data_IF_766612950818
#
_entry.id   IF_766612950818
#
_cell.length_a   1.000
_cell.length_b   1.000
_cell.length_c   1.000
_cell.angle_alpha   90.00
_cell.angle_beta   90.00
_cell.angle_gamma   90.00
#
_symmetry.space_group_name_H-M   'P 1'
#
loop_
_entity.id
_entity.type
_entity.pdbx_description
1 polymer ?
#
# COMPACT_ATOMS: atom_id res chain seq x y z
N UNK A 1 9.80 -14.49 -1.52
CA UNK A 1 9.98 -16.07 -1.83
C UNK A 1 11.87 -16.44 -1.10
N UNK A 2 12.78 -15.56 -2.11
CA UNK A 2 13.74 -15.49 -1.42
C UNK A 2 13.96 -15.12 -0.36
N UNK A 3 13.86 -14.21 0.16
CA UNK A 3 13.56 -13.52 2.05
C UNK A 3 13.24 -14.67 2.73
N UNK A 4 12.05 -15.17 2.03
CA UNK A 4 11.66 -16.22 2.99
C UNK A 4 12.70 -17.32 3.00
N UNK A 5 13.12 -18.01 1.59
CA UNK A 5 14.10 -19.19 1.86
C UNK A 5 14.99 -18.80 2.60
N UNK A 6 15.71 -17.86 2.14
CA UNK A 6 17.26 -17.54 2.99
C UNK A 6 16.66 -17.09 4.93
N UNK A 7 15.64 -17.01 5.41
CA UNK A 7 15.36 -16.40 6.69
C UNK A 7 15.88 -15.20 6.88
N UNK A 8 15.86 -14.13 5.68
CA UNK A 8 15.99 -12.98 5.69
C UNK A 8 14.97 -11.91 6.20
N UNK A 9 14.99 -11.09 6.77
CA UNK A 9 13.39 -10.45 6.83
C UNK A 9 13.14 -9.53 6.22
N UNK A 10 12.11 -8.64 5.92
CA UNK A 10 11.84 -7.97 4.31
C UNK A 10 11.09 -6.35 4.92
N UNK A 11 12.29 -5.60 4.18
CA UNK A 11 11.42 -4.01 4.51
C UNK A 11 10.70 -3.46 3.01
N UNK A 12 9.40 -3.17 3.33
CA UNK A 12 8.89 -2.73 2.13
C UNK A 12 8.92 -1.45 2.43
N UNK A 13 9.24 -0.60 1.56
CA UNK A 13 8.97 0.94 1.17
C UNK A 13 7.97 1.27 0.23
N UNK A 14 6.81 1.37 0.74
CA UNK A 14 5.42 1.93 -0.06
C UNK A 14 5.64 2.85 -1.03
N UNK A 15 5.58 3.68 -1.98
CA UNK A 15 4.99 4.52 -2.73
C UNK A 15 4.62 3.89 -4.19
N UNK A 16 3.10 3.76 -4.07
CA UNK A 16 2.46 3.73 -5.08
C UNK A 16 1.18 3.99 -5.60
N UNK A 17 0.78 4.84 -7.13
CA UNK A 17 -0.15 5.17 -7.11
C UNK A 17 -1.59 3.69 -6.94
N UNK A 18 -1.33 2.67 -6.86
CA UNK A 18 -2.42 1.31 -7.07
C UNK A 18 -2.04 0.54 -8.33
N UNK A 19 -2.60 -0.45 -8.60
CA UNK A 19 -2.76 -1.20 -10.12
C UNK A 19 -2.82 -0.50 -11.00
N UNK A 20 -2.27 -0.59 -11.99
CA UNK A 20 -2.56 -0.34 -13.65
C UNK A 20 -4.03 -0.71 -13.80
N UNK A 21 -4.93 -0.19 -14.46
CA UNK A 21 -6.28 -0.24 -14.75
C UNK A 21 -6.56 0.05 -16.52
N UNK A 22 -7.35 -0.87 -17.12
CA UNK A 22 -7.43 -0.75 -18.24
C UNK A 22 -7.46 -2.12 -19.50
N UNK A 23 -7.84 -1.92 -20.45
CA UNK A 23 -7.34 -3.32 -21.76
C UNK A 23 -6.13 -3.93 -21.49
N UNK A 24 -5.32 -2.80 -21.65
CA UNK A 24 -3.71 -2.80 -22.33
C UNK A 24 -2.42 -3.37 -21.16
N UNK A 25 -3.08 -2.74 -19.54
CA UNK A 25 -2.62 -3.41 -18.66
C UNK A 25 -3.07 -4.87 -18.44
N UNK A 26 -4.33 -4.89 -18.38
CA UNK A 26 -4.77 -6.47 -18.45
C UNK A 26 -4.44 -7.38 -19.00
N UNK A 27 -4.73 -7.27 -20.45
CA UNK A 27 -3.57 -7.64 -21.81
C UNK A 27 -2.21 -8.42 -21.20
N UNK A 28 -1.70 -7.68 -20.20
CA UNK A 28 -0.22 -8.55 -19.70
C UNK A 28 -0.05 -9.06 -18.47
N UNK A 29 -1.79 -9.50 -18.69
CA UNK A 29 -1.54 -10.78 -16.99
C UNK A 29 -1.62 -9.96 -15.97
N UNK A 30 -1.97 -8.55 -15.49
CA UNK A 30 -1.43 -8.17 -14.55
C UNK A 30 -2.47 -8.77 -13.25
N UNK A 31 -3.88 -9.06 -13.50
CA UNK A 31 -4.23 -9.58 -12.24
C UNK A 31 -3.61 -10.95 -11.67
N UNK A 32 -2.85 -11.71 -12.33
CA UNK A 32 -2.58 -12.72 -13.02
C UNK A 32 -1.34 -12.59 -11.51
N UNK A 33 -0.19 -11.34 -12.28
CA UNK A 33 0.83 -11.14 -11.61
C UNK A 33 0.81 -10.13 -9.64
N UNK A 34 -0.45 -9.77 -9.83
CA UNK A 34 -0.93 -8.94 -8.79
C UNK A 34 -1.27 -10.34 -7.56
N UNK A 35 -2.33 -11.16 -7.89
CA UNK A 35 -2.40 -12.07 -7.18
C UNK A 35 -1.22 -13.28 -6.68
N UNK A 36 -0.31 -13.24 -7.41
CA UNK A 36 0.63 -13.94 -6.87
C UNK A 36 1.53 -12.88 -5.98
N UNK A 37 1.53 -12.12 -6.35
CA UNK A 37 2.25 -10.91 -5.28
C UNK A 37 1.59 -10.92 -3.47
N UNK A 38 0.20 -11.00 -3.73
CA UNK A 38 -0.76 -11.04 -2.63
C UNK A 38 -0.50 -12.77 -2.06
N UNK A 39 -0.62 -13.31 -2.93
CA UNK A 39 -0.42 -14.98 -2.11
C UNK A 39 1.32 -15.25 -1.57
N UNK A 40 2.05 -14.45 -2.37
CA UNK A 40 3.56 -14.67 -1.81
C UNK A 40 3.93 -13.71 -0.47
N UNK A 41 3.06 -12.74 -0.51
CA UNK A 41 2.53 -11.84 0.61
C UNK A 41 2.37 -12.61 2.20
N UNK A 42 0.96 -12.91 2.08
CA UNK A 42 0.33 -14.11 2.56
C UNK A 42 0.97 -15.13 3.07
N UNK A 43 1.52 -16.05 2.30
CA UNK A 43 2.84 -17.00 2.72
C UNK A 43 4.12 -16.76 3.24
N UNK A 44 4.34 -15.34 3.98
CA UNK A 44 5.63 -15.13 4.03
C UNK A 44 6.05 -15.31 5.95
N UNK A 45 6.80 -16.35 6.20
CA UNK A 45 7.22 -16.23 7.28
C UNK A 45 8.23 -15.27 8.13
N UNK A 46 8.89 -14.66 7.19
CA UNK A 46 10.31 -13.44 7.80
C UNK A 46 9.42 -12.66 8.50
N UNK A 47 10.00 -11.70 9.67
CA UNK A 47 9.11 -10.59 9.95
C UNK A 47 9.30 -9.42 8.22
N UNK A 48 8.58 -9.01 8.46
CA UNK A 48 7.80 -7.90 7.05
C UNK A 48 7.74 -6.47 8.17
N UNK A 49 8.17 -5.47 7.79
CA UNK A 49 8.01 -4.26 8.21
C UNK A 49 7.99 -3.62 7.11
N UNK A 50 6.81 -2.48 6.94
CA UNK A 50 6.43 -1.10 5.69
C UNK A 50 6.89 -0.03 6.21
N UNK A 51 6.40 1.09 5.84
CA UNK A 51 6.83 2.10 5.58
C UNK A 51 6.54 2.62 4.58
N UNK A 52 5.19 3.51 4.35
CA UNK A 52 4.29 4.48 3.39
C UNK A 52 5.04 5.58 3.26
N UNK A 53 5.78 5.92 2.09
CA UNK A 53 6.64 7.35 1.80
C UNK A 53 5.93 8.36 1.63
N UNK A 54 4.68 8.06 0.68
CA UNK A 54 4.04 9.07 -0.18
C UNK A 54 2.83 8.87 -0.57
N UNK A 55 2.68 7.44 -1.78
CA UNK A 55 1.44 7.49 -1.82
C UNK A 55 1.07 5.90 -1.32
N UNK A 56 0.44 5.37 -0.69
CA UNK A 56 -0.49 3.90 -0.25
C UNK A 56 -1.75 3.73 -1.01
N UNK A 57 -1.91 3.33 -2.42
CA UNK A 57 -2.86 3.54 -2.77
C UNK A 57 -3.54 2.08 -3.12
N UNK A 58 -4.79 1.71 -2.60
CA UNK A 58 -5.44 0.44 -2.87
C UNK A 58 -4.84 -0.99 -2.87
N UNK A 59 -5.05 -1.70 -3.80
CA UNK A 59 -4.42 -3.35 -4.23
C UNK A 59 -3.22 -3.38 -4.33
N UNK A 60 -2.04 -2.00 -4.95
CA UNK A 60 -1.06 -2.28 -4.55
C UNK A 60 -0.54 -1.61 -3.86
N UNK A 61 -0.88 -1.02 -2.73
CA UNK A 61 -0.28 -0.74 -1.44
C UNK A 61 -0.45 -2.13 -0.65
N UNK A 62 -1.47 -2.97 -0.31
CA UNK A 62 -1.88 -4.10 0.28
C UNK A 62 -0.97 -5.29 -0.15
N UNK A 63 -0.82 -5.28 -2.04
CA UNK A 63 0.44 -6.24 -2.63
C UNK A 63 1.42 -6.24 -1.81
N UNK A 64 2.25 -4.98 -1.65
CA UNK A 64 3.42 -4.24 -1.35
C UNK A 64 3.49 -4.85 0.42
N UNK A 65 2.82 -5.10 1.35
CA UNK A 65 2.43 -4.90 2.95
C UNK A 65 1.85 -6.73 3.20
N UNK A 66 1.56 -7.09 2.23
CA UNK A 66 1.68 -8.94 2.87
C UNK A 66 0.10 -9.22 2.74
N UNK A 67 -0.29 -8.16 1.63
CA UNK A 67 -1.74 -8.00 1.87
C UNK A 67 -2.93 -7.58 2.54
N UNK A 68 -2.33 -7.06 3.77
CA UNK A 68 -2.84 -5.97 5.00
C UNK A 68 -2.29 -4.90 5.49
N UNK A 69 -2.49 -3.71 5.39
CA UNK A 69 -1.65 -2.67 6.46
C UNK A 69 -0.99 -2.99 7.88
N UNK A 70 -2.05 -3.94 8.47
CA UNK A 70 -2.28 -4.92 10.19
C UNK A 70 -1.26 -6.24 9.60
N UNK A 71 -0.35 -6.57 8.74
CA UNK A 71 0.44 -7.79 8.12
C UNK A 71 1.53 -7.54 8.31
N UNK A 72 2.54 -6.60 8.46
CA UNK A 72 3.38 -6.48 8.76
C UNK A 72 3.65 -6.33 10.13
N UNK A 73 4.77 -6.53 10.99
CA UNK A 73 5.17 -6.80 12.21
C UNK A 73 4.58 -4.88 12.58
N UNK A 74 5.35 -3.73 11.48
CA UNK A 74 5.26 -2.66 11.98
C UNK A 74 5.26 -2.10 10.50
N UNK A 75 4.13 -1.24 10.25
CA UNK A 75 3.57 -0.44 9.41
C UNK A 75 3.58 1.21 9.70
N UNK A 76 4.31 1.56 9.07
CA UNK A 76 4.36 3.30 9.60
C UNK A 76 4.29 4.09 8.24
N UNK A 77 4.17 5.53 8.58
CA UNK A 77 3.88 6.03 7.34
C UNK A 77 4.76 7.52 7.73
N UNK A 78 5.56 8.17 6.87
CA UNK A 78 6.02 9.21 7.16
C UNK A 78 4.97 10.40 6.91
N UNK A 79 5.42 11.66 7.27
CA UNK A 79 3.94 12.49 7.36
C UNK A 79 3.42 13.29 5.99
N UNK A 80 4.58 13.08 4.77
CA UNK A 80 3.78 13.25 3.25
C UNK A 80 2.82 12.04 2.69
N UNK A 81 2.74 10.90 3.55
CA UNK A 81 1.96 9.64 2.98
C UNK A 81 0.63 10.14 2.63
N UNK A 82 -0.19 9.51 1.56
CA UNK A 82 -1.68 9.74 1.35
C UNK A 82 -1.76 8.27 1.20
N UNK A 83 -2.83 7.68 2.19
CA UNK A 83 -3.60 6.46 1.93
C UNK A 83 -5.36 6.44 1.27
N UNK A 84 -5.32 5.30 0.56
CA UNK A 84 -6.82 5.48 0.07
C UNK A 84 -6.81 4.51 -0.70
N UNK A 85 -8.26 3.74 -1.26
CA UNK A 85 -8.75 3.09 -2.14
C UNK A 85 -8.10 2.79 -3.39
N UNK A 86 -8.12 3.67 -3.84
CA UNK A 86 -7.20 4.13 -5.31
C UNK A 86 -6.67 5.78 -5.60
N UNK A 87 -6.42 5.97 -6.60
CA UNK A 87 -6.04 7.47 -6.84
C UNK A 87 -6.81 8.30 -6.39
N UNK A 88 -6.69 9.42 -6.15
CA UNK A 88 -7.71 10.49 -5.57
C UNK A 88 -8.34 10.85 -6.71
N UNK A 89 -7.80 11.54 -7.36
CA UNK A 89 -8.23 12.07 -8.64
C UNK A 89 -9.60 11.22 -8.97
N UNK A 90 -8.91 9.96 -9.59
CA UNK A 90 -9.89 8.76 -9.90
C UNK A 90 -10.91 8.40 -9.47
N UNK A 91 -10.60 8.76 -7.89
CA UNK A 91 -11.56 8.17 -6.74
C UNK A 91 -12.64 9.41 -7.12
N UNK A 92 -12.36 10.65 -6.82
CA UNK A 92 -13.04 12.13 -7.04
C UNK A 92 -14.13 11.73 -8.33
N UNK A 93 -13.15 11.58 -9.53
CA UNK A 93 -14.16 11.10 -10.35
C UNK A 93 -15.34 10.59 -10.67
N UNK A 94 -15.02 9.41 -10.00
CA UNK A 94 -15.87 8.37 -10.04
C UNK A 94 -17.07 8.74 -8.65
N UNK A 95 -16.80 8.95 -8.12
CA UNK A 95 -17.35 9.12 -6.93
C UNK A 95 -18.87 10.42 -7.20
N UNK A 96 -17.99 11.85 -8.10
CA UNK A 96 -18.72 12.43 -8.33
C UNK A 96 -19.60 12.94 -9.54
N UNK A 97 -18.90 11.46 -10.46
CA UNK A 97 -19.41 11.45 -11.77
C UNK A 97 -20.46 12.34 -11.88
N UNK A 98 -21.89 12.15 -11.40
CA UNK A 98 -22.80 12.76 -11.95
C UNK A 98 -22.98 14.31 -11.78
N UNK A 99 -22.24 14.59 -10.33
CA UNK A 99 -22.11 15.96 -10.00
C UNK A 99 -20.85 16.85 -11.31
N UNK A 100 -19.98 16.42 -11.85
CA UNK A 100 -19.01 16.73 -12.99
C UNK A 100 -19.56 16.82 -13.88
N UNK A 101 -20.88 15.61 -14.50
CA UNK A 101 -21.03 16.14 -15.99
C UNK A 101 -22.67 17.07 -15.90
N UNK A 102 -22.64 17.14 -15.14
CA UNK A 102 -23.78 18.73 -14.65
C UNK A 102 -23.06 19.78 -15.31
N UNK A 103 -21.73 20.11 -14.96
CA UNK A 103 -21.02 21.25 -15.16
C UNK A 103 -20.46 21.40 -17.10
N UNK A 104 -21.56 22.02 -17.37
CA UNK A 104 -21.19 22.07 -19.28
C UNK A 104 -20.18 22.71 -19.12
N UNK A 105 -19.31 23.13 -18.90
CA UNK A 105 -18.12 23.95 -19.18
C UNK A 105 -16.89 22.98 -18.88
N UNK A 106 -16.41 22.93 -19.97
CA UNK A 106 -14.96 21.85 -19.35
C UNK A 106 -13.82 22.08 -18.43
N UNK A 107 -13.65 24.15 -18.56
CA UNK A 107 -12.66 24.19 -17.17
C UNK A 107 -13.10 24.59 -16.21
N UNK A 108 -14.21 25.09 -16.56
CA UNK A 108 -15.39 24.86 -14.69
C UNK A 108 -15.06 23.12 -13.86
N UNK A 109 -15.36 22.45 -14.66
CA UNK A 109 -15.45 20.95 -14.40
C UNK A 109 -14.24 20.79 -14.15
N UNK A 110 -12.71 21.09 -14.61
CA UNK A 110 -11.21 20.50 -14.09
C UNK A 110 -10.96 21.44 -12.71
N UNK A 111 -11.54 22.42 -12.64
CA UNK A 111 -10.80 23.73 -11.18
C UNK A 111 -12.00 22.20 -10.30
N UNK A 112 -13.02 22.06 -10.63
CA UNK A 112 -13.75 21.33 -9.29
C UNK A 112 -13.33 19.82 -9.35
N UNK A 113 -12.73 19.31 -10.21
CA UNK A 113 -11.84 18.39 -9.77
C UNK A 113 -10.97 18.36 -9.30
N UNK A 114 -9.89 19.66 -9.04
CA UNK A 114 -8.74 20.03 -8.61
C UNK A 114 -9.09 20.34 -6.90
N UNK A 115 -10.36 20.64 -7.06
CA UNK A 115 -11.04 21.18 -5.82
C UNK A 115 -10.87 20.46 -4.89
N UNK A 116 -11.84 19.32 -5.05
CA UNK A 116 -12.46 17.97 -4.77
C UNK A 116 -11.04 17.28 -4.18
N UNK A 117 -10.66 17.15 -5.17
CA UNK A 117 -9.45 16.41 -4.81
C UNK A 117 -7.95 17.03 -4.10
N UNK A 118 -8.12 18.12 -4.24
CA UNK A 118 -7.68 18.64 -2.78
C UNK A 118 -7.70 17.97 -1.21
N UNK A 119 -9.29 18.54 -1.52
CA UNK A 119 -10.09 18.09 -0.07
C UNK A 119 -9.88 16.60 0.09
N UNK A 120 -9.84 15.63 -1.21
CA UNK A 120 -9.85 14.33 -0.67
C UNK A 120 -8.24 13.84 0.06
N UNK A 121 -7.47 14.78 -0.88
CA UNK A 121 -5.73 14.52 -0.22
C UNK A 121 -5.83 15.12 1.11
N UNK A 122 -6.24 16.19 1.98
CA UNK A 122 -6.45 16.38 3.19
C UNK A 122 -6.48 15.47 3.65
N UNK A 123 -8.05 14.57 3.53
CA UNK A 123 -8.55 13.34 4.32
C UNK A 123 -7.78 12.03 4.49
N UNK A 124 -7.15 12.02 3.06
CA UNK A 124 -5.70 10.31 3.33
C UNK A 124 -4.70 10.62 3.09
N UNK A 125 -4.42 11.70 4.18
CA UNK A 125 -3.21 12.09 4.88
C UNK A 125 -2.95 10.78 6.04
N UNK A 126 -2.00 10.19 6.02
CA UNK A 126 -1.26 9.33 6.96
C UNK A 126 -1.81 9.87 8.31
N UNK A 127 -1.78 10.65 9.12
CA UNK A 127 -1.96 10.61 9.94
C UNK A 127 -3.43 10.96 10.22
N UNK A 128 -4.76 11.04 9.74
CA UNK A 128 -5.59 10.62 9.16
C UNK A 128 -5.92 9.20 9.39
N UNK A 129 -5.21 8.33 8.41
CA UNK A 129 -5.27 7.08 8.71
C UNK A 129 -5.27 6.27 10.19
N UNK A 130 -3.82 7.08 10.86
CA UNK A 130 -3.54 6.77 11.49
C UNK A 130 -4.37 6.86 12.77
N UNK A 131 -5.00 8.12 13.11
CA UNK A 131 -6.26 7.94 13.75
C UNK A 131 -7.58 7.08 14.26
N UNK A 132 -7.72 6.19 12.74
CA UNK A 132 -8.39 5.03 12.73
C UNK A 132 -7.54 3.60 12.79
N UNK A 133 -6.53 3.52 13.41
CA UNK A 133 -5.61 2.61 13.64
C UNK A 133 -6.04 1.64 12.33
N UNK A 134 -5.34 2.51 11.09
CA UNK A 134 -4.86 2.21 9.88
C UNK A 134 -3.58 2.00 9.73
N UNK A 135 -2.29 2.87 10.53
CA UNK A 135 -0.89 2.44 10.91
C UNK A 135 -0.61 2.02 12.79
N UNK A 136 0.35 2.15 12.74
CA UNK A 136 0.92 1.66 14.06
C UNK A 136 1.49 3.22 14.38
N UNK A 137 1.73 4.13 13.40
CA UNK A 137 2.34 5.11 13.69
C UNK A 137 2.51 6.34 12.53
N UNK A 138 2.74 7.50 12.73
CA UNK A 138 3.58 8.39 11.82
C UNK A 138 4.83 9.27 11.82
N UNK A 139 5.95 8.82 11.50
CA UNK A 139 7.54 9.32 11.65
C UNK A 139 7.88 10.22 11.25
N UNK A 140 8.70 10.98 11.67
CA UNK A 140 10.22 11.54 11.45
C UNK A 140 10.29 10.59 10.18
N UNK A 141 10.96 11.49 9.06
CA UNK A 141 11.91 10.76 7.56
C UNK A 141 13.05 10.03 8.18
N UNK A 142 14.17 10.74 9.44
CA UNK A 142 15.05 10.67 10.17
C UNK A 142 15.05 9.68 11.02
N UNK A 143 14.18 9.36 12.03
CA UNK A 143 13.65 7.94 12.47
C UNK A 143 13.85 6.79 11.91
N UNK A 144 13.29 6.64 10.86
CA UNK A 144 13.22 5.04 9.83
C UNK A 144 13.95 4.28 10.38
N UNK A 145 15.44 5.06 9.98
CA UNK A 145 16.22 3.51 9.97
C UNK A 145 16.61 3.04 11.66
N UNK A 146 16.57 3.95 12.73
CA UNK A 146 16.63 3.39 13.67
C UNK A 146 15.47 2.86 14.41
N UNK A 147 13.71 3.17 13.64
CA UNK A 147 12.81 2.33 13.91
C UNK A 147 12.98 0.26 13.09
N UNK A 148 13.48 0.55 11.97
CA UNK A 148 13.63 -0.25 11.73
C UNK A 148 14.47 -1.42 11.95
N UNK A 149 15.50 -0.79 12.32
CA UNK A 149 16.71 -1.86 13.18
C UNK A 149 16.17 -2.08 14.57
N UNK A 150 15.79 -1.43 15.37
CA UNK A 150 15.15 -1.57 16.75
C UNK A 150 13.45 -3.00 16.30
N UNK A 151 13.01 -2.35 15.74
CA UNK A 151 11.86 -3.43 15.15
C UNK A 151 12.44 -5.00 15.14
N UNK A 152 13.20 -4.86 13.80
CA UNK A 152 13.78 -6.11 13.44
C UNK A 152 14.83 -7.18 14.31
N UNK A 153 15.43 -6.13 15.01
CA UNK A 153 16.04 -6.62 16.83
C UNK A 153 14.83 -7.46 17.50
N UNK A 154 14.22 -7.12 17.76
CA UNK A 154 12.98 -7.45 18.80
C UNK A 154 12.31 -8.53 18.13
N UNK A 155 12.25 -8.66 16.98
CA UNK A 155 11.10 -9.85 15.94
C UNK A 155 11.84 -11.22 16.41
N UNK A 156 11.62 -11.69 17.12
CA UNK A 156 11.96 -13.12 17.58
C UNK A 156 11.08 -14.01 15.96
N UNK A 157 11.74 -14.83 15.56
CA UNK A 157 12.15 -15.82 14.39
C UNK A 157 10.67 -16.79 14.97
N UNK A 158 9.67 -16.76 14.32
CA UNK A 158 8.62 -17.58 14.15
C UNK A 158 9.13 -18.59 13.63
N UNK A 159 8.55 -20.43 14.66
CA UNK A 159 9.22 -21.58 14.58
C UNK A 159 8.16 -21.91 13.32
N UNK A 160 8.85 -22.26 11.78
CA UNK A 160 8.25 -22.63 10.63
C UNK A 160 7.64 -23.88 11.56
N UNK A 161 6.64 -23.86 11.36
CA UNK A 161 5.41 -25.33 11.36
C UNK A 161 6.06 -26.48 10.55
N UNK A 162 6.68 -26.97 11.70
CA UNK A 162 6.96 -28.85 10.79
C UNK A 162 6.61 -28.96 9.61
N UNK A 163 6.68 -29.15 8.99
CA UNK A 163 6.09 -29.71 7.16
C UNK A 163 5.50 -29.08 6.46
N UNK A 164 4.84 -27.66 6.77
CA UNK A 164 4.84 -26.72 6.18
C UNK A 164 5.29 -26.29 4.45
N UNK A 165 5.49 -26.84 3.58
CA UNK A 165 6.05 -26.79 1.95
C UNK A 165 5.88 -25.52 1.99
N UNK A 166 6.97 -24.60 1.38
CA UNK A 166 7.17 -23.11 1.10
C UNK A 166 6.26 -23.37 -0.39
N UNK A 167 5.50 -21.98 -0.04
CA UNK A 167 5.24 -22.17 -2.01
C UNK A 167 6.17 -21.26 -2.78
N UNK A 168 6.61 -22.16 -4.05
CA UNK A 168 7.62 -21.75 -4.83
C UNK A 168 6.56 -21.68 -6.34
N UNK A 169 6.15 -20.58 -6.61
CA UNK A 169 5.04 -20.35 -7.78
C UNK A 169 6.41 -20.78 -8.72
N UNK A 170 5.71 -21.76 -10.17
CA UNK A 170 5.84 -22.13 -11.02
C UNK A 170 5.67 -21.14 -12.51
N UNK A 171 6.95 -20.67 -12.61
CA UNK A 171 6.46 -19.71 -13.74
C UNK A 171 6.09 -20.18 -15.22
#
# INVERSE_FOLDING_TARGET
>A
QLCDSFGLPVVSLVDTPGMMVGPDAEATGLVRHTSRLLLAGAALRVPLVAVILRRGYGLGAQAMVGGSLHEPLLTVAWPTAHLGPMGLEGAVRLALRRELEEIADEEERERRVRELTAQAEDNARALNAATLFELDDVIDPAETRSLIASTLAAATAHPTADGSHRFVDAW
#
